data_IF_032835941389
#
_entry.id   IF_032835941389
#
_cell.length_a   1.000
_cell.length_b   1.000
_cell.length_c   1.000
_cell.angle_alpha   90.00
_cell.angle_beta   90.00
_cell.angle_gamma   90.00
#
_symmetry.space_group_name_H-M   'P 1'
#
loop_
_entity.id
_entity.type
_entity.pdbx_description
1 polymer ?
#
# COMPACT_ATOMS: atom_id res chain seq x y z
N UNK A 1 -80.77 -29.07 55.23
CA UNK A 1 -79.58 -30.34 54.70
C UNK A 1 -79.93 -30.39 52.64
N UNK A 2 -78.97 -29.87 52.62
CA UNK A 2 -78.79 -30.69 51.02
C UNK A 2 -79.06 -32.21 50.80
N UNK A 3 -79.88 -32.37 49.48
CA UNK A 3 -80.72 -33.31 48.72
C UNK A 3 -79.15 -34.18 48.47
N UNK A 4 -79.76 -35.64 48.78
CA UNK A 4 -78.33 -36.29 48.24
C UNK A 4 -77.95 -36.33 46.42
N UNK A 5 -78.88 -35.49 45.42
CA UNK A 5 -78.71 -35.30 44.44
C UNK A 5 -78.01 -34.08 43.92
N UNK A 6 -78.13 -32.56 45.02
CA UNK A 6 -77.37 -31.71 45.13
C UNK A 6 -75.88 -32.42 45.27
N UNK A 7 -75.53 -32.73 46.19
CA UNK A 7 -73.97 -33.49 46.49
C UNK A 7 -73.02 -34.24 44.92
N UNK A 8 -74.34 -34.77 44.40
CA UNK A 8 -73.63 -35.71 43.06
C UNK A 8 -73.10 -35.00 42.62
N UNK A 9 -74.85 -33.43 42.13
CA UNK A 9 -74.52 -32.65 40.71
C UNK A 9 -72.75 -31.74 41.62
N UNK A 10 -73.02 -31.39 42.55
CA UNK A 10 -71.38 -31.05 43.12
C UNK A 10 -70.21 -31.87 42.93
N UNK A 11 -70.15 -32.67 43.43
CA UNK A 11 -68.93 -33.17 42.41
C UNK A 11 -68.65 -33.80 41.53
N UNK A 12 -69.85 -33.64 40.67
CA UNK A 12 -69.16 -33.74 38.96
C UNK A 12 -69.41 -32.64 38.48
N UNK A 13 -69.60 -31.36 39.46
CA UNK A 13 -68.75 -29.88 38.70
C UNK A 13 -67.34 -29.90 39.17
N UNK A 14 -67.27 -30.35 40.49
CA UNK A 14 -66.02 -30.47 40.72
C UNK A 14 -65.03 -31.21 40.06
N UNK A 15 -65.47 -32.38 39.68
CA UNK A 15 -64.56 -33.30 38.92
C UNK A 15 -64.23 -32.45 37.35
N UNK A 16 -65.66 -31.81 36.80
CA UNK A 16 -65.25 -30.72 35.52
C UNK A 16 -63.93 -30.12 35.89
N UNK A 17 -64.43 -29.00 36.90
CA UNK A 17 -63.50 -27.94 36.86
C UNK A 17 -62.13 -28.49 37.13
N UNK A 18 -61.63 -29.61 37.46
CA UNK A 18 -60.47 -29.96 38.02
C UNK A 18 -60.11 -30.50 36.53
N UNK A 19 -60.60 -31.54 35.31
CA UNK A 19 -60.53 -32.03 34.27
C UNK A 19 -59.90 -30.85 33.80
N UNK A 20 -61.08 -29.44 33.98
CA UNK A 20 -60.32 -28.33 33.35
C UNK A 20 -59.34 -27.57 33.38
N UNK A 21 -59.28 -27.97 34.84
CA UNK A 21 -57.82 -26.63 35.44
C UNK A 21 -56.86 -28.23 34.32
N UNK A 22 -56.68 -29.49 34.88
CA UNK A 22 -55.42 -29.97 34.38
C UNK A 22 -55.69 -29.60 32.58
N UNK A 23 -56.66 -29.77 32.24
CA UNK A 23 -56.32 -29.38 30.57
C UNK A 23 -55.71 -28.30 30.28
N UNK A 24 -56.08 -27.60 31.53
CA UNK A 24 -55.19 -25.90 30.89
C UNK A 24 -53.99 -25.95 31.67
N UNK A 25 -53.50 -26.83 32.38
CA UNK A 25 -52.24 -27.23 32.83
C UNK A 25 -51.63 -27.41 31.97
N UNK A 26 -51.85 -28.90 31.23
CA UNK A 26 -51.28 -29.45 30.02
C UNK A 26 -50.93 -28.52 28.62
N UNK A 27 -52.22 -27.63 28.78
CA UNK A 27 -52.03 -26.73 27.87
C UNK A 27 -50.65 -26.18 28.26
N UNK A 28 -50.46 -25.21 29.13
CA UNK A 28 -49.06 -24.70 29.43
C UNK A 28 -47.91 -25.26 28.89
N UNK A 29 -48.16 -26.54 29.58
CA UNK A 29 -46.71 -27.24 29.60
C UNK A 29 -46.10 -27.73 28.25
N UNK A 30 -47.46 -27.68 27.52
CA UNK A 30 -46.84 -27.54 26.02
C UNK A 30 -46.52 -26.83 24.91
N UNK A 31 -47.26 -25.39 25.67
CA UNK A 31 -46.38 -24.09 25.09
C UNK A 31 -45.33 -23.99 25.54
N UNK A 32 -44.78 -24.25 26.76
CA UNK A 32 -43.49 -24.23 27.35
C UNK A 32 -42.66 -24.79 26.91
N UNK A 33 -43.18 -26.20 26.45
CA UNK A 33 -42.02 -26.70 25.90
C UNK A 33 -41.83 -26.70 24.09
N UNK A 34 -42.80 -26.19 23.67
CA UNK A 34 -42.58 -25.42 22.09
C UNK A 34 -41.78 -24.43 22.19
N UNK A 35 -41.91 -23.49 23.12
CA UNK A 35 -41.16 -22.35 23.32
C UNK A 35 -39.81 -22.44 23.39
N UNK A 36 -39.36 -23.57 24.71
CA UNK A 36 -37.86 -24.09 24.36
C UNK A 36 -37.52 -24.73 23.47
N UNK A 37 -38.01 -26.05 22.34
CA UNK A 37 -37.51 -26.34 21.32
C UNK A 37 -37.44 -24.73 20.52
N UNK A 38 -38.43 -24.20 19.94
CA UNK A 38 -38.03 -22.72 19.41
C UNK A 38 -37.43 -22.02 19.58
N UNK A 39 -36.61 -21.83 20.92
CA UNK A 39 -35.37 -21.17 21.07
C UNK A 39 -34.26 -21.98 21.10
N UNK A 40 -34.41 -23.39 21.23
CA UNK A 40 -33.14 -24.09 20.94
C UNK A 40 -33.01 -23.92 19.05
N UNK A 41 -33.67 -23.81 18.99
CA UNK A 41 -33.87 -23.78 16.82
C UNK A 41 -33.25 -22.67 16.93
N UNK A 42 -33.87 -21.76 17.14
CA UNK A 42 -32.73 -20.25 17.37
C UNK A 42 -31.44 -19.83 17.48
N UNK A 43 -31.30 -20.82 18.49
CA UNK A 43 -29.93 -20.72 18.99
C UNK A 43 -28.76 -21.33 18.38
N UNK A 44 -29.29 -22.55 17.91
CA UNK A 44 -28.27 -23.27 16.67
C UNK A 44 -28.41 -22.32 15.82
N UNK A 45 -27.35 -21.72 15.16
CA UNK A 45 -26.67 -21.17 13.83
C UNK A 45 -26.51 -22.10 12.92
N UNK A 46 -27.67 -22.15 11.85
CA UNK A 46 -27.31 -22.66 10.53
C UNK A 46 -26.27 -22.99 10.04
N UNK A 47 -25.25 -23.85 9.33
CA UNK A 47 -23.81 -23.98 9.09
C UNK A 47 -24.02 -22.80 7.98
N UNK A 48 -24.72 -22.61 7.20
CA UNK A 48 -24.64 -21.02 6.38
C UNK A 48 -24.30 -19.64 7.04
N UNK A 49 -25.05 -19.43 8.00
CA UNK A 49 -24.53 -18.49 8.90
C UNK A 49 -23.31 -18.77 9.98
N UNK A 50 -22.83 -19.64 10.30
CA UNK A 50 -21.23 -19.86 10.62
C UNK A 50 -20.46 -19.85 9.72
N UNK A 51 -20.59 -19.81 8.03
CA UNK A 51 -19.87 -19.89 7.12
C UNK A 51 -19.66 -18.37 6.86
N UNK A 52 -21.05 -17.91 6.65
CA UNK A 52 -20.91 -16.13 6.39
C UNK A 52 -20.10 -15.21 7.62
N UNK A 53 -20.14 -15.51 9.50
CA UNK A 53 -19.50 -15.42 10.31
C UNK A 53 -18.01 -15.66 9.60
N UNK A 54 -17.40 -16.78 9.71
CA UNK A 54 -16.56 -17.15 9.35
C UNK A 54 -15.39 -16.19 7.97
N UNK A 55 -16.56 -15.98 6.82
CA UNK A 55 -15.90 -15.62 5.76
C UNK A 55 -15.59 -13.95 6.20
N UNK A 56 -17.12 -13.64 6.63
CA UNK A 56 -16.74 -12.19 7.53
C UNK A 56 -15.66 -12.04 8.01
N UNK A 57 -15.43 -12.50 9.39
CA UNK A 57 -13.67 -12.44 10.04
C UNK A 57 -12.94 -12.84 8.96
N UNK A 58 -12.81 -13.80 8.02
CA UNK A 58 -11.26 -13.56 7.26
C UNK A 58 -11.16 -12.51 6.23
N UNK A 59 -12.52 -11.96 5.88
CA UNK A 59 -12.34 -10.72 5.33
C UNK A 59 -11.92 -9.62 6.33
N UNK A 60 -12.30 -9.71 7.74
CA UNK A 60 -11.80 -8.32 8.36
C UNK A 60 -10.09 -8.45 8.85
N UNK A 61 -9.58 -10.01 9.21
CA UNK A 61 -7.74 -9.88 8.96
C UNK A 61 -7.40 -9.81 7.69
N UNK A 62 -8.01 -10.43 6.59
CA UNK A 62 -7.30 -10.15 5.11
C UNK A 62 -6.97 -8.46 5.34
N UNK A 63 -8.47 -7.45 5.13
CA UNK A 63 -8.47 -5.97 5.26
C UNK A 63 -7.33 -5.60 6.57
N UNK A 64 -7.38 -6.07 7.82
CA UNK A 64 -6.60 -5.68 9.05
C UNK A 64 -5.05 -5.84 8.41
N UNK A 65 -4.79 -6.89 7.51
CA UNK A 65 -3.45 -7.41 7.07
C UNK A 65 -2.83 -6.61 5.89
N UNK A 66 -4.31 -6.31 4.73
CA UNK A 66 -3.72 -5.37 3.94
C UNK A 66 -3.15 -3.99 4.83
N UNK A 67 -4.29 -3.69 5.55
CA UNK A 67 -3.65 -2.35 6.12
C UNK A 67 -2.81 -1.91 7.14
N UNK A 68 -2.09 -3.40 7.76
CA UNK A 68 -0.78 -3.43 8.09
C UNK A 68 0.42 -3.30 7.33
N UNK A 69 -0.13 -4.24 6.45
CA UNK A 69 1.05 -3.98 4.62
C UNK A 69 1.42 -2.67 4.25
N UNK A 70 0.28 -1.79 3.99
CA UNK A 70 0.49 -0.64 3.49
C UNK A 70 1.04 0.72 4.55
N UNK A 71 1.00 0.18 5.51
CA UNK A 71 1.30 1.14 6.93
C UNK A 71 2.90 1.01 6.97
N UNK A 72 3.26 -0.72 6.62
CA UNK A 72 4.34 -0.88 6.78
C UNK A 72 5.58 -0.31 5.51
N UNK A 73 4.68 -0.70 4.28
CA UNK A 73 5.59 -0.31 3.05
C UNK A 73 5.52 1.60 3.37
N UNK A 74 4.07 2.29 3.81
CA UNK A 74 4.46 4.13 3.86
C UNK A 74 5.82 4.35 4.78
N UNK A 75 6.05 3.91 5.93
CA UNK A 75 6.74 3.92 7.02
C UNK A 75 8.11 3.22 6.26
N UNK A 76 8.81 2.46 5.33
CA UNK A 76 9.49 2.16 5.12
C UNK A 76 10.04 2.97 3.66
N UNK A 77 8.81 3.69 3.03
CA UNK A 77 8.79 4.80 2.38
C UNK A 77 9.68 6.16 2.76
N UNK A 78 8.62 6.51 3.90
CA UNK A 78 9.15 7.73 4.86
C UNK A 78 10.62 8.04 5.14
N UNK A 79 11.02 6.50 5.92
CA UNK A 79 12.19 6.22 6.51
C UNK A 79 12.87 6.87 5.18
N UNK A 80 12.99 6.07 4.26
CA UNK A 80 13.73 5.92 2.62
C UNK A 80 13.95 7.77 2.44
N UNK A 81 12.78 8.33 2.29
CA UNK A 81 12.71 9.82 1.64
C UNK A 81 13.42 10.72 2.53
N UNK A 82 13.33 10.37 3.93
CA UNK A 82 14.37 11.08 4.71
C UNK A 82 15.85 10.69 4.94
N UNK A 83 16.28 9.57 4.76
CA UNK A 83 17.79 9.22 4.45
C UNK A 83 18.31 9.82 3.12
N UNK A 84 17.19 9.94 2.25
CA UNK A 84 17.40 11.06 0.63
C UNK A 84 18.11 11.91 0.92
N UNK A 85 17.12 12.59 1.97
CA UNK A 85 17.44 14.10 1.94
C UNK A 85 18.16 14.61 2.76
N UNK A 86 19.04 13.89 3.63
CA UNK A 86 20.06 13.61 4.38
C UNK A 86 21.39 13.87 3.35
N UNK A 87 20.80 12.57 2.60
CA UNK A 87 22.13 11.97 1.65
C UNK A 87 22.15 13.80 0.72
N UNK A 88 21.19 13.98 0.38
CA UNK A 88 21.14 15.48 -1.24
C UNK A 88 21.94 16.45 -0.18
N UNK A 89 21.32 16.54 1.40
CA UNK A 89 21.88 17.73 1.79
C UNK A 89 23.51 17.41 1.94
N UNK A 90 24.29 16.49 2.35
CA UNK A 90 25.34 16.07 1.75
C UNK A 90 26.18 16.21 0.90
N UNK A 91 25.34 15.78 -0.11
CA UNK A 91 25.80 16.16 -1.17
C UNK A 91 25.76 17.45 -1.94
N UNK A 92 25.32 18.25 -1.49
CA UNK A 92 25.29 19.85 -1.93
C UNK A 92 26.49 20.64 -1.13
N UNK A 93 27.16 19.97 -0.20
CA UNK A 93 28.43 20.01 0.57
C UNK A 93 29.41 20.43 -0.72
N UNK A 94 29.64 18.84 -1.55
CA UNK A 94 30.57 18.86 -2.53
C UNK A 94 30.44 19.84 -4.04
N UNK A 95 29.29 19.82 -3.63
CA UNK A 95 28.70 20.49 -5.32
C UNK A 95 29.71 22.06 -5.43
N UNK A 96 29.70 22.50 -6.65
CA UNK A 96 30.70 23.46 -7.06
C UNK A 96 29.30 24.55 -7.12
N UNK A 97 30.08 25.68 -6.69
CA UNK A 97 28.66 26.81 -6.84
C UNK A 97 27.82 27.15 -7.83
N UNK A 98 28.47 26.50 -9.00
CA UNK A 98 27.03 26.27 -10.32
C UNK A 98 26.11 25.47 -10.20
N UNK A 99 26.25 24.42 -10.13
CA UNK A 99 25.45 23.25 -9.17
C UNK A 99 24.64 23.18 -8.59
N UNK A 100 25.29 23.95 -7.54
CA UNK A 100 24.27 24.43 -6.14
C UNK A 100 23.27 25.75 -6.57
N UNK A 101 23.57 26.75 -7.52
CA UNK A 101 22.83 27.34 -8.31
C UNK A 101 21.92 27.11 -9.08
N UNK A 102 22.16 26.20 -9.90
CA UNK A 102 21.31 25.16 -10.37
C UNK A 102 20.27 24.22 -9.93
N UNK A 103 20.43 23.54 -8.93
CA UNK A 103 19.90 22.96 -8.05
C UNK A 103 19.23 23.78 -7.19
N UNK A 104 19.44 24.99 -6.77
CA UNK A 104 18.41 25.96 -5.81
C UNK A 104 17.19 26.39 -6.86
N UNK A 105 17.81 26.79 -8.41
CA UNK A 105 16.65 26.82 -9.00
C UNK A 105 15.72 26.14 -9.78
N UNK A 106 16.57 24.82 -10.08
CA UNK A 106 15.27 23.19 -10.01
C UNK A 106 14.22 23.54 -8.62
N UNK A 107 15.08 23.17 -7.71
CA UNK A 107 14.38 23.61 -6.10
C UNK A 107 13.21 24.15 -6.31
N UNK A 108 13.69 25.62 -6.54
CA UNK A 108 12.00 26.65 -6.51
C UNK A 108 11.45 26.34 -7.51
N UNK A 109 11.49 25.86 -8.56
CA UNK A 109 10.83 25.70 -9.67
C UNK A 109 9.71 24.58 -9.22
N UNK A 110 10.20 23.52 -9.03
CA UNK A 110 10.14 22.38 -8.22
C UNK A 110 8.92 22.53 -7.37
N UNK A 111 9.03 23.77 -6.08
CA UNK A 111 8.76 24.22 -4.80
C UNK A 111 7.04 24.42 -5.95
N UNK A 112 7.39 25.27 -6.34
CA UNK A 112 6.31 26.37 -7.27
C UNK A 112 5.21 25.45 -8.21
N UNK A 113 6.21 24.35 -8.44
CA UNK A 113 4.68 23.80 -9.34
C UNK A 113 4.08 22.62 -8.32
N UNK A 114 4.47 22.09 -7.23
CA UNK A 114 4.31 21.50 -5.88
C UNK A 114 2.85 22.89 -5.86
N UNK A 115 3.05 23.58 -5.17
CA UNK A 115 2.50 24.58 -4.36
C UNK A 115 1.05 24.51 -5.53
N UNK A 116 0.72 24.95 -6.96
CA UNK A 116 -0.08 24.75 -7.68
C UNK A 116 -0.95 23.65 -7.80
N UNK A 117 -0.14 22.59 -7.77
CA UNK A 117 -0.56 21.50 -7.69
C UNK A 117 -1.40 21.10 -6.24
N UNK A 118 -0.96 21.50 -5.04
CA UNK A 118 -1.53 21.48 -3.76
C UNK A 118 -2.76 22.76 -3.76
N UNK A 119 -2.60 24.09 -4.61
CA UNK A 119 -4.01 24.54 -4.48
C UNK A 119 -4.80 23.99 -5.58
N UNK A 120 -4.86 23.21 -6.66
CA UNK A 120 -5.48 22.35 -7.32
C UNK A 120 -6.60 21.03 -6.73
N UNK A 121 -5.69 20.57 -5.59
CA UNK A 121 -6.40 19.49 -5.14
C UNK A 121 -6.83 20.12 -3.64
N UNK A 122 -6.27 21.12 -3.28
CA UNK A 122 -7.21 21.35 -1.54
C UNK A 122 -8.08 22.55 -1.83
N UNK A 123 -8.21 23.51 -3.03
CA UNK A 123 -8.90 24.62 -3.19
C UNK A 123 -9.65 24.34 -4.36
N UNK A 124 -9.38 24.48 -5.64
CA UNK A 124 -9.76 23.87 -6.79
C UNK A 124 -11.48 23.15 -6.68
N UNK A 125 -10.71 21.83 -6.42
CA UNK A 125 -10.90 20.40 -6.86
C UNK A 125 -12.24 20.18 -6.01
N UNK A 126 -12.31 20.77 -4.37
CA UNK A 126 -12.90 20.35 -3.73
C UNK A 126 -14.46 21.78 -3.76
N UNK A 127 -13.93 22.60 -4.25
CA UNK A 127 -14.93 24.13 -4.23
C UNK A 127 -15.46 23.05 -5.15
N UNK A 128 -15.27 23.11 -6.43
CA UNK A 128 -15.99 22.56 -7.56
C UNK A 128 -17.07 21.25 -7.18
N UNK A 129 -16.67 20.70 -6.41
CA UNK A 129 -17.52 19.13 -5.79
C UNK A 129 -17.96 19.52 -5.20
N UNK A 130 -18.31 20.53 -4.54
CA UNK A 130 -19.22 20.70 -3.55
C UNK A 130 -20.03 22.31 -3.87
N UNK A 131 -19.77 22.36 -5.40
CA UNK A 131 -21.05 23.46 -5.85
C UNK A 131 -21.70 22.90 -6.90
N UNK A 132 -20.86 21.34 -7.18
CA UNK A 132 -21.53 20.35 -8.12
C UNK A 132 -23.19 19.93 -7.20
N UNK A 133 -22.84 19.59 -5.72
CA UNK A 133 -23.47 18.63 -5.26
C UNK A 133 -24.73 19.60 -4.80
N UNK A 134 -24.37 20.61 -4.26
CA UNK A 134 -25.12 22.01 -3.94
C UNK A 134 -26.18 21.75 -5.20
N UNK A 135 -26.20 21.89 -6.22
CA UNK A 135 -26.51 21.51 -7.58
C UNK A 135 -27.53 20.43 -7.81
N UNK A 136 -26.71 19.40 -7.54
CA UNK A 136 -27.16 17.74 -7.31
C UNK A 136 -28.93 17.91 -6.50
N UNK A 137 -28.53 18.64 -5.22
CA UNK A 137 -29.49 18.88 -4.35
C UNK A 137 -30.71 19.77 -4.91
N UNK A 138 -30.19 20.91 -5.40
CA UNK A 138 -31.42 21.48 -6.08
C UNK A 138 -32.03 21.13 -7.06
N UNK A 139 -31.54 20.08 -7.88
CA UNK A 139 -32.15 19.25 -8.82
C UNK A 139 -33.23 18.19 -8.31
N UNK A 140 -32.80 17.62 -7.24
CA UNK A 140 -33.59 16.74 -6.27
C UNK A 140 -34.79 17.44 -6.04
N UNK A 141 -34.90 18.64 -5.46
CA UNK A 141 -35.77 19.11 -4.81
C UNK A 141 -36.65 19.79 -6.29
N UNK A 142 -36.31 20.19 -6.94
CA UNK A 142 -37.34 20.63 -8.16
C UNK A 142 -37.54 19.27 -8.82
N UNK A 143 -37.01 18.11 -9.14
CA UNK A 143 -37.85 16.90 -8.91
C UNK A 143 -38.87 16.28 -8.09
N UNK A 144 -38.40 16.63 -7.01
CA UNK A 144 -39.87 16.37 -6.00
C UNK A 144 -41.20 17.42 -5.94
N UNK A 145 -40.31 18.58 -6.65
CA UNK A 145 -41.62 19.50 -7.02
C UNK A 145 -42.55 19.24 -8.12
N UNK A 146 -41.62 18.71 -8.99
CA UNK A 146 -41.92 18.40 -10.60
C UNK A 146 -43.07 17.36 -10.37
N UNK A 147 -42.70 16.37 -9.03
CA UNK A 147 -43.40 15.15 -8.98
C UNK A 147 -45.11 15.69 -8.13
N UNK A 148 -44.88 16.39 -7.69
CA UNK A 148 -46.00 17.13 -6.46
C UNK A 148 -47.10 17.91 -7.61
N UNK A 149 -46.01 18.63 -8.67
CA UNK A 149 -47.35 19.13 -9.89
C UNK A 149 -47.79 18.16 -10.54
N UNK A 150 -47.28 17.12 -11.08
CA UNK A 150 -48.09 15.85 -11.87
C UNK A 150 -49.19 14.98 -11.06
N UNK A 151 -48.32 15.09 -9.82
CA UNK A 151 -49.71 14.35 -8.82
C UNK A 151 -50.82 14.93 -8.98
N UNK A 152 -50.64 16.42 -8.81
CA UNK A 152 -51.74 17.35 -8.72
C UNK A 152 -52.38 17.06 -9.92
N UNK A 153 -51.91 17.14 -10.84
CA UNK A 153 -52.31 17.49 -12.62
C UNK A 153 -52.60 16.00 -12.87
N UNK A 154 -52.58 14.71 -12.24
CA UNK A 154 -53.51 13.57 -12.15
C UNK A 154 -55.13 13.48 -11.64
N UNK A 155 -54.89 14.36 -10.42
CA UNK A 155 -55.91 14.14 -9.77
C UNK A 155 -57.14 15.19 -10.21
N UNK A 156 -56.68 16.26 -10.86
CA UNK A 156 -57.45 17.41 -11.99
C UNK A 156 -57.98 17.05 -12.85
N UNK A 157 -57.17 15.89 -13.94
CA UNK A 157 -57.60 15.37 -15.07
C UNK A 157 -58.86 14.17 -14.29
N UNK A 158 -58.41 13.64 -13.56
CA UNK A 158 -59.41 12.27 -13.02
C UNK A 158 -61.23 13.08 -12.74
N UNK A 159 -60.48 14.39 -11.76
CA UNK A 159 -61.84 15.43 -11.56
C UNK A 159 -62.72 15.84 -13.22
N UNK A 160 -62.05 15.96 -13.76
CA UNK A 160 -62.34 16.59 -15.10
C UNK A 160 -62.95 15.75 -15.92
N UNK A 161 -62.59 13.99 -16.20
CA UNK A 161 -63.33 12.80 -16.36
C UNK A 161 -64.61 12.45 -15.42
N UNK A 162 -64.32 12.96 -14.12
CA UNK A 162 -66.00 12.42 -13.60
C UNK A 162 -66.93 13.82 -13.63
N UNK A 163 -66.59 14.74 -13.72
CA UNK A 163 -67.34 15.98 -14.17
C UNK A 163 -67.97 16.02 -15.58
N UNK A 164 -67.47 15.60 -16.20
CA UNK A 164 -67.74 15.48 -17.98
C UNK A 164 -68.51 13.75 -18.15
N UNK A 165 -68.51 12.90 -17.29
CA UNK A 165 -69.69 11.71 -16.93
C UNK A 165 -70.55 12.40 -15.99
N UNK A 166 -70.39 12.99 -14.92
CA UNK A 166 -71.68 13.27 -14.49
C UNK A 166 -72.83 14.69 -15.23
N UNK A 167 -72.00 15.62 -16.19
CA UNK A 167 -72.56 15.99 -17.20
C UNK A 167 -73.78 15.42 -18.21
N UNK A 168 -72.93 14.38 -18.82
CA UNK A 168 -73.60 13.20 -19.78
C UNK A 168 -74.70 12.46 -18.99
N UNK A 169 -74.48 12.49 -17.64
CA UNK A 169 -75.89 11.39 -17.03
C UNK A 169 -77.02 12.79 -16.35
N UNK A 170 -76.49 14.27 -16.11
CA UNK A 170 -77.23 14.88 -15.60
C UNK A 170 -78.34 14.96 -16.74
N UNK A 171 -79.95 15.16 -16.63
CA UNK A 171 -81.17 15.38 -17.59
C UNK A 171 -81.51 17.39 -17.40
N UNK A 172 -80.94 17.55 -16.32
CA UNK A 172 -81.19 19.06 -15.57
C UNK A 172 -80.07 19.96 -16.63
N UNK A 173 -80.99 21.44 -16.94
CA UNK A 173 -80.08 22.02 -17.80
C UNK A 173 -79.16 22.83 -17.08
N UNK A 174 -79.58 23.43 -15.90
CA UNK A 174 -79.24 23.97 -14.96
C UNK A 174 -77.86 23.14 -14.12
N UNK A 175 -77.97 21.96 -13.87
CA UNK A 175 -76.61 21.04 -13.48
C UNK A 175 -75.45 21.35 -14.72
N UNK A 176 -76.08 21.08 -16.02
CA UNK A 176 -74.72 21.08 -17.05
C UNK A 176 -74.23 22.11 -17.55
N UNK A 177 -75.47 23.29 -16.98
CA UNK A 177 -74.19 24.71 -16.90
C UNK A 177 -73.10 24.53 -16.28
N UNK A 178 -73.61 24.09 -15.02
CA UNK A 178 -72.63 24.14 -13.63
C UNK A 178 -71.30 23.20 -13.77
N UNK A 179 -71.54 21.47 -14.39
CA UNK A 179 -70.83 21.12 -14.70
C UNK A 179 -69.70 21.53 -15.72
N UNK A 180 -70.22 22.38 -16.97
CA UNK A 180 -68.86 23.00 -17.94
C UNK A 180 -68.33 24.34 -17.52
N UNK A 181 -69.11 24.96 -16.33
CA UNK A 181 -68.37 26.11 -15.76
C UNK A 181 -66.86 25.31 -14.88
N UNK A 182 -67.37 24.29 -13.85
CA UNK A 182 -66.15 23.45 -13.27
C UNK A 182 -65.24 22.84 -14.14
N UNK A 183 -65.64 22.99 -15.30
CA UNK A 183 -64.85 21.80 -16.47
C UNK A 183 -63.66 23.17 -17.06
N UNK A 184 -64.21 24.31 -17.24
CA UNK A 184 -63.50 25.32 -17.65
C UNK A 184 -62.42 25.70 -16.63
N UNK A 185 -62.87 25.69 -15.28
CA UNK A 185 -62.03 26.22 -13.86
C UNK A 185 -60.98 25.01 -14.07
N UNK A 186 -61.26 23.34 -13.76
CA UNK A 186 -60.59 22.61 -14.05
C UNK A 186 -59.40 22.85 -15.01
N UNK A 187 -59.86 22.87 -16.29
CA UNK A 187 -58.99 23.51 -17.56
C UNK A 187 -57.76 24.32 -17.60
N UNK A 188 -58.65 25.17 -16.86
CA UNK A 188 -57.62 26.53 -16.54
C UNK A 188 -56.40 26.45 -15.17
N UNK A 189 -57.09 25.33 -14.46
CA UNK A 189 -56.06 24.76 -13.06
C UNK A 189 -54.74 23.88 -14.04
N UNK A 190 -55.65 22.89 -15.03
CA UNK A 190 -54.36 22.20 -15.50
C UNK A 190 -53.53 23.32 -16.35
N UNK A 191 -53.71 24.55 -17.32
CA UNK A 191 -52.82 25.36 -17.79
C UNK A 191 -51.86 25.79 -17.35
N UNK A 192 -52.33 26.35 -15.74
CA UNK A 192 -51.40 26.49 -14.63
C UNK A 192 -50.28 25.28 -13.77
N UNK A 193 -50.77 24.64 -13.95
CA UNK A 193 -49.70 23.35 -13.61
C UNK A 193 -48.66 22.85 -14.61
N UNK A 194 -49.33 23.00 -15.86
CA UNK A 194 -48.77 22.47 -16.89
C UNK A 194 -48.07 23.55 -17.11
N UNK A 195 -47.81 25.43 -16.94
CA UNK A 195 -46.57 26.09 -17.24
C UNK A 195 -45.74 26.29 -15.99
N UNK A 196 -46.12 25.32 -14.64
CA UNK A 196 -45.04 25.27 -13.66
C UNK A 196 -44.43 23.99 -13.77
N UNK A 197 -44.86 22.96 -14.55
CA UNK A 197 -44.23 22.26 -14.92
C UNK A 197 -42.78 22.14 -15.72
N UNK A 198 -43.63 23.19 -17.06
CA UNK A 198 -42.22 23.56 -18.06
C UNK A 198 -41.67 24.24 -17.08
N UNK A 199 -41.87 25.29 -16.87
CA UNK A 199 -40.41 26.34 -15.53
C UNK A 199 -39.96 25.51 -14.79
N UNK A 200 -40.31 24.06 -13.78
CA UNK A 200 -39.31 23.13 -13.54
C UNK A 200 -38.15 22.83 -14.64
N UNK A 201 -39.06 21.95 -15.20
CA UNK A 201 -38.67 21.22 -16.66
C UNK A 201 -36.97 22.16 -16.94
N UNK A 202 -37.39 23.07 -16.99
CA UNK A 202 -36.53 24.11 -18.05
C UNK A 202 -35.54 24.36 -16.86
N UNK A 203 -35.69 24.65 -15.72
CA UNK A 203 -34.37 24.80 -14.81
C UNK A 203 -33.39 23.79 -14.13
N UNK A 204 -34.33 22.51 -14.22
CA UNK A 204 -33.74 21.43 -14.15
C UNK A 204 -32.52 21.05 -15.50
N UNK A 205 -33.18 20.90 -17.01
CA UNK A 205 -32.66 21.48 -18.53
C UNK A 205 -30.61 22.56 -17.78
N UNK A 206 -31.26 23.59 -17.41
CA UNK A 206 -30.16 24.62 -17.31
C UNK A 206 -29.47 24.46 -16.10
N UNK A 207 -29.62 23.61 -14.60
CA UNK A 207 -28.74 23.10 -13.73
C UNK A 207 -27.86 21.72 -14.27
N UNK A 208 -28.81 21.00 -15.12
CA UNK A 208 -27.76 19.97 -15.79
C UNK A 208 -26.88 20.69 -16.97
N UNK A 209 -27.20 21.38 -17.14
CA UNK A 209 -25.98 21.89 -18.46
C UNK A 209 -24.76 22.99 -17.49
N UNK A 210 -25.44 23.06 -16.16
CA UNK A 210 -24.30 23.78 -15.26
C UNK A 210 -23.23 23.01 -14.28
N UNK A 211 -23.89 21.66 -13.89
CA UNK A 211 -23.31 20.28 -14.48
C UNK A 211 -22.52 19.98 -15.04
N UNK A 212 -22.68 19.86 -16.08
CA UNK A 212 -21.54 19.33 -17.40
C UNK A 212 -20.69 20.67 -17.58
N UNK A 213 -20.65 21.92 -17.77
CA UNK A 213 -19.60 22.78 -17.16
C UNK A 213 -18.84 22.03 -16.28
N UNK A 214 -19.11 22.50 -14.92
CA UNK A 214 -18.31 21.55 -13.90
C UNK A 214 -17.25 20.17 -13.80
N UNK A 215 -17.93 20.02 -14.68
CA UNK A 215 -17.45 18.50 -14.68
C UNK A 215 -16.21 18.68 -16.47
N UNK A 216 -16.32 19.31 -17.24
CA UNK A 216 -15.60 19.88 -18.05
C UNK A 216 -14.33 20.69 -17.26
N UNK A 217 -14.40 21.55 -16.30
CA UNK A 217 -13.85 21.83 -15.56
C UNK A 217 -12.69 21.24 -14.61
N UNK A 218 -13.38 20.16 -14.01
CA UNK A 218 -12.72 19.14 -13.54
C UNK A 218 -11.86 18.69 -14.12
N UNK A 219 -12.13 17.91 -15.24
CA UNK A 219 -11.48 17.38 -16.59
C UNK A 219 -9.89 18.29 -16.70
N UNK A 220 -10.44 19.68 -16.94
CA UNK A 220 -8.95 20.75 -16.96
C UNK A 220 -8.40 20.17 -16.31
N UNK A 221 -8.54 20.53 -14.78
CA UNK A 221 -7.65 20.37 -13.74
C UNK A 221 -7.02 19.29 -13.10
N UNK A 222 -7.36 18.08 -13.65
CA UNK A 222 -6.75 17.16 -13.94
C UNK A 222 -6.10 16.78 -14.82
N UNK A 223 -6.01 17.27 -16.03
CA UNK A 223 -5.21 17.47 -16.71
C UNK A 223 -4.21 18.48 -16.61
N UNK A 224 -4.54 19.80 -16.04
CA UNK A 224 -3.59 20.59 -15.43
C UNK A 224 -2.13 19.61 -14.39
N UNK A 225 -3.07 19.00 -13.26
CA UNK A 225 -2.42 18.95 -12.34
C UNK A 225 -1.39 17.63 -12.83
N UNK A 226 -1.85 16.34 -13.84
CA UNK A 226 -0.92 15.75 -14.48
C UNK A 226 0.17 16.32 -14.93
N UNK A 227 -0.40 17.74 -16.07
CA UNK A 227 0.56 18.28 -17.04
C UNK A 227 1.96 19.03 -15.72
N UNK A 228 1.44 19.45 -14.25
CA UNK A 228 2.66 19.82 -13.22
C UNK A 228 2.63 19.00 -13.13
N UNK A 229 2.80 17.42 -12.41
CA UNK A 229 3.53 16.19 -12.38
C UNK A 229 4.20 15.79 -13.02
N UNK A 230 4.12 15.94 -14.23
CA UNK A 230 5.43 15.59 -15.13
C UNK A 230 6.68 16.57 -15.43
N UNK A 231 5.70 17.93 -15.07
CA UNK A 231 7.40 19.15 -15.34
C UNK A 231 8.20 18.59 -13.80
N UNK A 232 7.55 18.76 -12.45
CA UNK A 232 8.21 18.21 -11.39
C UNK A 232 8.76 16.53 -11.32
N UNK A 233 8.42 15.62 -12.23
CA UNK A 233 9.13 14.78 -12.85
C UNK A 233 10.05 14.91 -13.09
N UNK A 234 10.21 16.12 -14.36
CA UNK A 234 10.99 16.08 -15.31
C UNK A 234 12.07 16.99 -14.51
N UNK A 235 11.94 17.95 -13.68
CA UNK A 235 13.24 18.52 -12.43
C UNK A 235 13.90 17.29 -11.63
N UNK A 236 12.92 16.53 -10.84
CA UNK A 236 13.67 15.45 -10.39
C UNK A 236 14.50 14.30 -11.19
N UNK A 237 14.18 14.55 -12.32
CA UNK A 237 15.07 13.59 -13.74
C UNK A 237 16.52 14.63 -13.16
N UNK A 238 16.26 16.04 -13.77
CA UNK A 238 17.71 16.40 -13.75
C UNK A 238 18.38 16.52 -12.78
N UNK A 239 17.74 16.62 -11.19
CA UNK A 239 18.11 17.09 -10.26
C UNK A 239 19.41 15.92 -10.22
N UNK A 240 18.50 14.41 -10.11
CA UNK A 240 19.41 13.51 -9.81
C UNK A 240 20.34 13.12 -10.83
N UNK A 241 20.69 13.51 -12.04
CA UNK A 241 21.54 13.66 -12.98
C UNK A 241 22.73 14.61 -12.61
N UNK A 242 22.46 15.82 -11.70
CA UNK A 242 22.98 16.31 -11.32
C UNK A 242 24.01 15.75 -10.05
N UNK A 243 22.81 15.36 -9.06
CA UNK A 243 24.17 14.54 -7.66
C UNK A 243 24.73 13.44 -8.18
N UNK A 244 24.30 12.73 -9.31
CA UNK A 244 24.76 11.57 -9.67
C UNK A 244 26.14 11.87 -9.99
N UNK A 245 26.69 12.98 -10.82
CA UNK A 245 27.37 13.40 -11.21
C UNK A 245 28.48 13.93 -10.29
N UNK A 246 27.73 14.55 -9.27
CA UNK A 246 28.49 15.08 -7.90
C UNK A 246 29.26 13.93 -6.95
N UNK A 247 28.42 12.54 -7.04
CA UNK A 247 28.84 11.22 -6.43
C UNK A 247 29.46 11.08 -6.92
N UNK A 248 29.72 10.49 -8.50
CA UNK A 248 30.80 9.94 -9.36
C UNK A 248 32.24 10.86 -8.85
N UNK A 249 32.41 12.21 -9.21
CA UNK A 249 33.36 13.02 -8.86
C UNK A 249 33.98 12.91 -7.62
N UNK A 250 32.65 12.73 -6.59
CA UNK A 250 33.37 12.67 -5.10
C UNK A 250 34.06 11.14 -4.62
N UNK A 251 33.81 10.44 -5.63
CA UNK A 251 33.82 9.24 -5.39
C UNK A 251 35.17 8.78 -6.59
N UNK A 252 35.38 9.40 -7.42
CA UNK A 252 36.83 9.31 -8.26
C UNK A 252 38.00 9.60 -7.56
N UNK A 253 37.18 11.26 -6.65
CA UNK A 253 38.70 11.36 -5.46
C UNK A 253 38.53 10.91 -4.18
N UNK A 254 37.98 9.99 -3.86
CA UNK A 254 38.15 9.19 -2.59
C UNK A 254 38.82 7.96 -3.06
N UNK A 255 38.91 7.73 -4.58
CA UNK A 255 39.95 6.49 -5.05
C UNK A 255 41.06 6.54 -5.28
N UNK A 256 41.14 8.13 -5.84
CA UNK A 256 42.46 8.93 -6.19
C UNK A 256 43.40 8.74 -4.50
N UNK A 257 42.90 9.67 -3.66
CA UNK A 257 43.39 9.73 -2.48
C UNK A 257 43.51 7.99 -1.93
N UNK A 258 43.04 7.22 -2.07
CA UNK A 258 43.05 5.85 -1.28
C UNK A 258 44.07 4.95 -2.50
N UNK A 259 44.15 5.38 -3.38
CA UNK A 259 45.39 4.36 -4.63
C UNK A 259 46.17 5.57 -4.14
N UNK A 260 46.55 6.86 -4.18
CA UNK A 260 47.89 7.48 -3.55
C UNK A 260 48.50 6.86 -1.70
N UNK A 261 47.33 6.53 -0.95
CA UNK A 261 47.60 6.40 0.05
C UNK A 261 48.45 4.83 -0.25
N UNK A 262 48.17 3.72 -1.04
CA UNK A 262 48.51 2.90 -1.26
C UNK A 262 49.64 2.62 -1.32
N UNK A 263 49.94 3.89 -2.37
CA UNK A 263 51.43 3.82 -3.32
C UNK A 263 51.99 4.40 -2.09
N UNK A 264 51.87 5.36 -1.59
CA UNK A 264 53.19 5.87 -0.26
C UNK A 264 53.20 4.77 0.52
N UNK A 265 52.33 4.00 1.58
CA UNK A 265 52.29 2.83 1.81
C UNK A 265 53.19 1.88 1.54
N UNK A 266 53.39 1.08 0.17
CA UNK A 266 53.84 0.62 -0.73
C UNK A 266 55.57 1.04 -1.11
N UNK A 267 55.53 2.49 -1.27
CA UNK A 267 57.12 3.31 -1.00
C UNK A 267 58.11 2.84 0.22
N UNK A 268 57.06 3.17 0.92
CA UNK A 268 57.36 3.20 2.64
C UNK A 268 57.93 1.72 2.77
N UNK A 269 56.88 0.60 2.56
CA UNK A 269 57.63 -0.39 2.76
C UNK A 269 58.48 -0.88 2.21
N UNK A 270 58.66 -0.60 0.66
CA UNK A 270 60.04 -1.00 -0.07
C UNK A 270 61.23 -0.16 0.21
N UNK A 271 61.13 1.12 0.61
CA UNK A 271 62.32 1.88 1.50
C UNK A 271 62.67 0.78 2.80
N UNK A 272 61.80 0.68 3.42
CA UNK A 272 62.19 0.22 4.16
C UNK A 272 63.05 -1.34 4.34
N UNK A 273 62.15 -2.31 3.48
CA UNK A 273 63.01 -3.52 3.33
C UNK A 273 64.22 -3.15 2.57
N UNK A 274 64.64 -2.20 1.75
CA UNK A 274 65.83 -1.85 1.17
C UNK A 274 66.79 -1.82 2.38
N UNK A 275 66.33 -0.79 3.66
CA UNK A 275 66.79 -0.35 4.85
C UNK A 275 67.18 -1.61 5.29
N UNK A 276 66.34 -2.19 5.65
CA UNK A 276 66.47 -3.80 6.21
C UNK A 276 67.79 -4.40 5.37
N UNK A 277 67.69 -4.68 4.11
CA UNK A 277 68.66 -5.60 3.36
C UNK A 277 69.71 -4.72 3.36
N UNK A 278 70.18 -3.29 3.59
CA UNK A 278 71.10 -3.01 3.58
C UNK A 278 71.65 -3.01 4.82
N UNK A 279 71.10 -3.18 6.46
CA UNK A 279 71.48 -3.34 7.30
C UNK A 279 71.85 -4.84 8.09
N UNK A 280 71.33 -5.44 7.11
CA UNK A 280 71.45 -7.06 6.86
C UNK A 280 72.93 -7.12 6.33
N UNK A 281 73.17 -6.94 5.13
CA UNK A 281 74.46 -6.46 4.36
C UNK A 281 75.29 -6.12 4.82
N UNK A 282 75.11 -5.15 5.70
CA UNK A 282 76.17 -4.44 6.63
C UNK A 282 76.70 -5.45 7.58
N UNK A 283 75.67 -5.89 8.44
CA UNK A 283 76.18 -6.91 9.32
C UNK A 283 76.54 -8.47 9.09
N UNK A 284 75.65 -8.79 7.82
CA UNK A 284 76.66 -10.08 7.01
C UNK A 284 78.45 -9.18 6.44
N UNK A 285 78.77 -8.34 5.68
CA UNK A 285 79.65 -7.88 5.19
C UNK A 285 80.96 -7.63 6.40
N UNK A 286 80.38 -7.07 7.82
CA UNK A 286 80.86 -6.95 9.10
C UNK A 286 81.09 -8.02 9.86
N UNK A 287 82.35 -8.22 10.16
CA UNK A 287 82.63 -8.72 11.30
C UNK A 287 82.26 -10.53 11.99
N UNK A 288 81.98 -11.20 11.00
CA UNK A 288 81.87 -12.57 11.26
C UNK A 288 82.70 -13.44 10.19
N UNK A 289 83.17 -13.23 9.29
CA UNK A 289 84.10 -13.75 8.58
C UNK A 289 84.94 -14.17 7.97
N UNK A 290 86.22 -12.85 8.81
CA UNK A 290 87.71 -13.16 8.89
C UNK A 290 88.21 -13.84 9.54
N UNK A 291 87.52 -14.50 10.59
CA UNK A 291 88.54 -15.08 11.64
C UNK A 291 88.15 -16.79 11.82
N UNK A 292 87.43 -17.09 10.96
CA UNK A 292 86.82 -18.65 10.91
C UNK A 292 87.73 -19.25 9.68
N UNK A 293 88.44 -18.57 8.93
CA UNK A 293 89.65 -18.91 7.68
C UNK A 293 90.47 -20.17 8.96
N UNK A 294 90.53 -20.65 9.89
CA UNK A 294 91.35 -21.43 10.77
C UNK A 294 90.96 -22.85 10.91
N UNK A 295 89.12 -23.21 10.99
CA UNK A 295 88.92 -23.92 11.02
C UNK A 295 89.15 -25.53 10.51
N UNK A 296 89.21 -25.28 9.09
CA UNK A 296 89.75 -26.41 8.02
C UNK A 296 91.02 -27.11 8.19
N UNK A 297 91.99 -25.99 9.18
CA UNK A 297 93.49 -26.63 9.19
C UNK A 297 93.28 -27.93 9.71
N UNK A 298 92.91 -28.00 10.72
CA UNK A 298 93.20 -29.42 11.84
C UNK A 298 92.04 -30.09 11.81
N UNK A 299 91.43 -30.81 10.85
CA UNK A 299 90.83 -31.81 11.18
C UNK A 299 91.18 -32.85 10.21
N UNK A 300 91.45 -34.68 10.88
CA UNK A 300 91.71 -35.32 9.75
C UNK A 300 91.05 -35.91 8.28
N UNK A 301 91.48 -36.22 7.34
CA UNK A 301 91.47 -36.16 6.26
C UNK A 301 90.38 -37.23 6.26
N UNK A 302 90.21 -38.44 6.92
CA UNK A 302 88.58 -38.53 6.73
C UNK A 302 87.60 -38.08 7.25
N UNK A 303 87.71 -37.28 8.31
CA UNK A 303 86.00 -36.04 8.37
C UNK A 303 86.56 -35.18 7.32
N UNK A 304 87.17 -34.88 6.59
CA UNK A 304 87.12 -33.93 5.70
C UNK A 304 86.07 -34.88 4.55
N UNK A 305 86.51 -36.05 4.18
CA UNK A 305 85.57 -36.57 3.28
C UNK A 305 84.35 -37.05 3.57
N UNK A 306 83.84 -37.14 4.46
CA UNK A 306 82.36 -37.42 5.19
C UNK A 306 82.00 -35.98 5.05
N UNK A 307 82.31 -34.86 5.28
CA UNK A 307 82.14 -33.47 5.55
C UNK A 307 81.82 -33.26 3.90
N UNK A 308 82.61 -33.58 3.03
CA UNK A 308 82.50 -33.63 1.49
C UNK A 308 81.07 -34.67 0.95
N UNK A 309 81.43 -35.50 1.29
CA UNK A 309 79.97 -36.10 1.33
C UNK A 309 78.37 -35.93 1.67
N UNK A 310 78.29 -35.84 2.69
CA UNK A 310 77.57 -35.10 3.35
C UNK A 310 77.26 -34.12 2.84
N UNK A 311 77.80 -32.94 2.40
CA UNK A 311 77.21 -31.44 1.96
C UNK A 311 76.99 -31.71 0.51
N UNK A 312 77.42 -32.84 -0.20
CA UNK A 312 77.17 -33.40 -1.68
C UNK A 312 75.98 -34.55 -1.66
N UNK A 313 75.38 -35.01 -0.50
CA UNK A 313 73.87 -35.59 -0.19
C UNK A 313 73.05 -34.37 0.42
N UNK A 314 73.46 -33.48 0.95
CA UNK A 314 72.78 -32.35 1.24
C UNK A 314 72.02 -31.64 -0.09
N UNK A 315 72.84 -31.36 -0.92
CA UNK A 315 72.81 -30.51 -2.13
C UNK A 315 72.01 -31.56 -2.85
N UNK A 316 72.20 -32.87 -3.29
CA UNK A 316 71.39 -33.69 -3.76
C UNK A 316 69.78 -33.58 -3.46
N UNK A 317 69.58 -33.77 -1.84
CA UNK A 317 68.61 -33.57 -1.51
C UNK A 317 67.99 -32.48 -1.30
N UNK A 318 68.58 -31.00 -1.60
CA UNK A 318 68.09 -29.86 -1.72
C UNK A 318 67.75 -29.60 -3.11
N UNK A 319 68.46 -30.52 -4.20
CA UNK A 319 68.03 -30.56 -5.32
C UNK A 319 66.68 -31.19 -5.75
N UNK A 320 66.10 -32.22 -5.14
CA UNK A 320 65.12 -33.38 -5.32
C UNK A 320 64.06 -31.97 -4.70
N UNK A 321 64.18 -31.38 -3.31
CA UNK A 321 63.17 -30.68 -2.78
C UNK A 321 62.22 -29.84 -3.76
N UNK A 322 63.61 -28.92 -4.39
CA UNK A 322 63.46 -27.97 -5.88
C UNK A 322 62.12 -28.08 -6.59
N UNK A 323 63.45 -29.26 -7.48
CA UNK A 323 62.31 -30.42 -8.50
C UNK A 323 60.92 -30.85 -7.90
N UNK A 324 60.81 -31.40 -6.54
CA UNK A 324 59.22 -31.68 -5.31
C UNK A 324 58.90 -30.44 -5.72
N UNK A 325 59.15 -29.16 -5.03
CA UNK A 325 58.24 -28.04 -4.97
C UNK A 325 57.79 -27.31 -6.48
N UNK A 326 58.74 -27.29 -7.37
CA UNK A 326 58.41 -27.23 -8.89
C UNK A 326 57.47 -27.81 -9.65
N UNK A 327 57.65 -29.03 -9.37
CA UNK A 327 56.67 -30.33 -10.05
C UNK A 327 55.14 -30.03 -9.13
N UNK A 328 54.81 -29.77 -8.08
CA UNK A 328 53.92 -29.42 -7.11
C UNK A 328 53.45 -28.39 -7.04
N UNK A 329 54.17 -27.26 -8.26
CA UNK A 329 53.82 -25.82 -8.17
C UNK A 329 53.14 -26.11 -9.77
N UNK A 330 53.76 -26.80 -10.77
CA UNK A 330 52.98 -27.15 -12.08
C UNK A 330 51.65 -28.20 -11.77
N UNK A 331 52.25 -29.13 -10.54
CA UNK A 331 50.86 -29.74 -10.49
C UNK A 331 49.03 -28.98 -9.75
N UNK A 332 49.73 -28.44 -8.91
CA UNK A 332 48.62 -27.48 -8.86
C UNK A 332 48.07 -26.72 -9.51
N UNK A 333 48.66 -26.14 -10.35
CA UNK A 333 48.56 -25.06 -11.40
C UNK A 333 46.98 -25.77 -12.54
N UNK A 334 46.83 -27.08 -12.79
CA UNK A 334 45.82 -27.93 -13.55
C UNK A 334 44.70 -28.22 -13.33
N UNK A 335 44.61 -27.93 -11.43
CA UNK A 335 43.61 -28.81 -11.04
C UNK A 335 42.65 -27.74 -10.18
N UNK A 336 42.23 -26.46 -10.36
CA UNK A 336 41.64 -25.42 -9.91
C UNK A 336 40.53 -24.68 -10.90
N UNK A 337 39.85 -25.49 -11.36
CA UNK A 337 38.67 -25.37 -12.36
C UNK A 337 37.45 -26.41 -12.31
N UNK A 338 37.36 -26.81 -10.91
CA UNK A 338 36.07 -27.09 -10.73
C UNK A 338 35.58 -26.62 -9.25
N UNK A 339 35.30 -25.45 -9.43
CA UNK A 339 34.59 -25.15 -8.47
C UNK A 339 32.86 -25.93 -7.88
N UNK A 340 33.40 -26.56 -7.59
CA UNK A 340 31.58 -27.30 -7.52
C UNK A 340 30.79 -26.92 -6.52
N UNK A 341 29.62 -26.94 -7.13
CA UNK A 341 27.87 -26.54 -6.61
C UNK A 341 27.76 -26.81 -4.87
N UNK A 342 27.54 -25.84 -4.19
CA UNK A 342 26.96 -25.98 -2.78
C UNK A 342 26.11 -26.77 -2.93
N UNK A 343 25.98 -27.94 -2.32
CA UNK A 343 25.05 -28.62 -1.65
C UNK A 343 24.06 -27.96 -0.39
N UNK A 344 22.91 -27.50 -0.25
CA UNK A 344 21.79 -27.95 0.56
C UNK A 344 21.84 -27.03 1.70
N UNK A 345 21.49 -26.38 2.12
CA UNK A 345 21.06 -25.68 3.73
C UNK A 345 20.15 -26.37 3.87
N UNK A 346 20.60 -27.32 5.30
CA UNK A 346 19.28 -28.01 6.15
C UNK A 346 18.40 -26.98 6.62
N UNK A 347 16.81 -27.64 7.05
CA UNK A 347 15.68 -26.74 7.09
C UNK A 347 16.01 -26.79 9.06
N UNK A 348 15.31 -25.70 9.20
CA UNK A 348 15.53 -25.13 10.75
C UNK A 348 14.38 -26.73 11.24
N UNK A 349 14.68 -26.48 12.89
CA UNK A 349 13.66 -27.43 13.34
C UNK A 349 12.24 -26.77 13.73
N UNK A 350 11.25 -27.95 13.72
CA UNK A 350 9.93 -27.13 14.44
C UNK A 350 9.94 -27.26 15.66
N UNK A 351 9.83 -26.04 16.14
CA UNK A 351 8.22 -26.27 17.75
C UNK A 351 7.36 -25.67 17.49
#
# INVERSE_FOLDING_TARGET
MPTQQEELQVKEFLKRAEIKTMKKDLRALREADALKERNRIVKVKTLEEQEAEAQKKLEQKESARQSEDKFKREQVLERGAEEERMAEKDLKEYATEQERQQIFQLEAKRLDFKKQTDAIDKDKSPSLKLQKNEILIQIKDLELKLKSVLDQKKKLEGEQNFVAQKAQQSNITAEKKGFEQRRWDIDKDIQNLEKKEWEADNQIENLKKRIQQIDRTLQQLVEERNALNQKILGIDKQLREIYSAIIARVEEKRRGEEQEQKYSKEALSKARTEEKEKIQRQQWAGKGLAENKNFFKEIPVPVKESILKSATSEDEQRKKFIQDVETWAEGSGKNTMQRQQVPGVPPAPKK
#
